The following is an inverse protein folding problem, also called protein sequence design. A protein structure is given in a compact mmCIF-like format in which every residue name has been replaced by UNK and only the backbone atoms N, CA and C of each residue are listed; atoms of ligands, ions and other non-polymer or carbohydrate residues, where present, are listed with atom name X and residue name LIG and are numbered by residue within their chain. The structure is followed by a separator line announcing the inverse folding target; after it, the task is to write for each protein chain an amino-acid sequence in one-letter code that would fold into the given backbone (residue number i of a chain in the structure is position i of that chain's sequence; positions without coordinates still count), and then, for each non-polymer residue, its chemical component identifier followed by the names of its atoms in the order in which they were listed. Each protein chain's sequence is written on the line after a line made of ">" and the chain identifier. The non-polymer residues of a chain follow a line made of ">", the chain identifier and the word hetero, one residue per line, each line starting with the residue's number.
data_IF_109102260514
#
_entry.id   IF_109102260514
#
_cell.length_a   1.000
_cell.length_b   1.000
_cell.length_c   1.000
_cell.angle_alpha   90.00
_cell.angle_beta   90.00
_cell.angle_gamma   90.00
#
_symmetry.space_group_name_H-M   'P 1'
#
loop_
_entity.id
_entity.type
_entity.pdbx_description
1 polymer ?
#
# COMPACT_ATOMS: atom_id res chain seq x y z
N UNK A 1 -4.46 -2.36 21.14
CA UNK A 1 -3.51 -2.13 20.02
C UNK A 1 -2.32 -2.76 20.07
N UNK A 2 -1.41 -1.74 20.90
CA UNK A 2 -0.14 -2.00 21.17
C UNK A 2 -0.06 -3.45 22.68
N UNK A 3 -0.56 -4.05 23.36
CA UNK A 3 -0.98 -4.57 24.51
C UNK A 3 -1.51 -6.36 23.20
N UNK A 4 -2.12 -5.71 22.26
CA UNK A 4 -2.74 -7.08 21.49
C UNK A 4 -1.79 -7.52 20.50
N UNK A 5 -0.88 -6.70 20.27
CA UNK A 5 -0.35 -7.06 18.98
C UNK A 5 -0.46 -7.83 17.70
N UNK A 6 0.37 -7.90 16.75
CA UNK A 6 -0.22 -9.26 15.58
C UNK A 6 0.53 -10.12 16.10
N UNK A 7 -0.15 -11.31 15.96
CA UNK A 7 0.12 -12.73 16.35
C UNK A 7 1.04 -13.51 15.23
N UNK A 8 2.31 -13.96 15.42
CA UNK A 8 3.68 -14.13 14.60
C UNK A 8 3.90 -15.79 14.82
N UNK A 9 4.35 -16.35 13.44
CA UNK A 9 5.13 -18.09 14.21
C UNK A 9 5.87 -17.62 14.07
N UNK A 10 6.62 -17.54 15.66
CA UNK A 10 7.54 -17.47 16.51
C UNK A 10 8.53 -18.77 16.26
N UNK A 11 8.32 -19.99 16.50
CA UNK A 11 9.27 -21.02 15.92
C UNK A 11 9.75 -20.56 14.45
N UNK A 12 9.26 -20.44 13.53
CA UNK A 12 9.33 -19.62 12.05
C UNK A 12 10.36 -18.63 12.27
N UNK A 13 9.97 -17.46 12.83
CA UNK A 13 11.03 -16.67 13.12
C UNK A 13 12.12 -16.33 13.55
N UNK A 14 12.41 -17.39 14.33
CA UNK A 14 13.68 -17.97 15.09
C UNK A 14 14.25 -18.32 14.75
N UNK A 15 13.69 -19.51 13.66
CA UNK A 15 14.66 -20.23 12.93
C UNK A 15 15.01 -19.09 11.51
N UNK A 16 14.42 -18.23 10.64
CA UNK A 16 14.46 -17.20 9.67
C UNK A 16 15.87 -16.27 10.26
N UNK A 17 15.31 -15.96 11.47
CA UNK A 17 16.40 -14.93 12.05
C UNK A 17 18.02 -15.75 12.30
N UNK A 18 18.22 -17.13 12.81
CA UNK A 18 19.07 -17.83 12.54
C UNK A 18 20.42 -18.11 11.54
N UNK A 19 19.33 -18.64 10.45
CA UNK A 19 19.40 -19.06 9.09
C UNK A 19 19.18 -17.49 8.72
N UNK A 20 19.43 -16.19 8.31
CA UNK A 20 18.88 -14.88 7.61
C UNK A 20 20.58 -14.94 6.80
N UNK A 21 22.00 -15.18 7.58
CA UNK A 21 23.06 -14.41 6.54
C UNK A 21 22.91 -15.59 5.62
N UNK A 22 23.03 -16.79 5.52
CA UNK A 22 22.53 -18.11 4.67
C UNK A 22 21.68 -17.59 3.91
N UNK A 23 20.56 -17.38 4.51
CA UNK A 23 19.55 -17.13 3.41
C UNK A 23 19.46 -16.20 2.15
N UNK A 24 20.17 -14.74 2.95
CA UNK A 24 20.52 -13.90 2.29
C UNK A 24 21.46 -14.18 1.09
N UNK A 25 22.91 -14.59 1.15
CA UNK A 25 23.60 -15.47 -0.07
C UNK A 25 22.67 -16.05 -0.96
N UNK A 26 21.90 -17.34 -0.68
CA UNK A 26 20.84 -17.91 -1.16
C UNK A 26 20.02 -17.20 -2.23
N UNK A 27 19.32 -16.02 -1.47
CA UNK A 27 19.05 -14.89 -2.27
C UNK A 27 19.36 -14.25 -3.31
N UNK A 28 20.69 -14.10 -2.97
CA UNK A 28 21.56 -13.04 -3.87
C UNK A 28 21.50 -13.98 -5.20
N UNK A 29 22.41 -14.89 -4.82
CA UNK A 29 22.53 -16.12 -5.90
C UNK A 29 21.20 -16.47 -6.72
N UNK A 30 20.57 -16.65 -6.39
CA UNK A 30 18.93 -17.12 -7.06
C UNK A 30 18.74 -16.11 -8.32
N UNK A 31 18.27 -14.90 -7.57
CA UNK A 31 17.53 -13.79 -7.75
C UNK A 31 18.65 -13.49 -9.23
N UNK A 32 19.65 -12.93 -9.02
CA UNK A 32 21.13 -12.82 -9.52
C UNK A 32 21.65 -13.17 -10.42
N UNK A 33 21.01 -14.58 -10.63
CA UNK A 33 21.46 -15.51 -11.52
C UNK A 33 20.93 -14.81 -13.57
N UNK A 34 19.40 -14.24 -13.23
CA UNK A 34 19.29 -14.05 -14.01
C UNK A 34 19.97 -12.36 -15.05
N UNK A 35 20.00 -11.45 -13.85
CA UNK A 35 20.63 -10.46 -14.20
C UNK A 35 22.41 -10.05 -14.23
N UNK A 36 22.91 -10.54 -13.32
CA UNK A 36 24.15 -10.46 -12.93
C UNK A 36 25.09 -9.04 -12.56
N UNK A 37 23.80 -8.68 -11.68
CA UNK A 37 23.86 -7.57 -11.27
C UNK A 37 24.94 -7.16 -9.85
N UNK A 38 24.98 -8.20 -8.56
CA UNK A 38 25.34 -8.45 -7.44
C UNK A 38 26.96 -8.81 -8.09
N UNK A 39 27.91 -7.67 -6.75
CA UNK A 39 29.26 -8.36 -6.44
C UNK A 39 29.21 -8.92 -5.30
N UNK A 40 29.16 -9.92 -4.73
CA UNK A 40 28.52 -10.67 -3.44
C UNK A 40 27.44 -10.17 -2.75
N UNK A 41 27.49 -9.69 -1.70
CA UNK A 41 26.52 -8.72 -0.90
C UNK A 41 25.62 -7.44 -1.73
N UNK A 42 26.94 -6.85 -2.68
CA UNK A 42 26.89 -5.48 -2.93
C UNK A 42 26.22 -5.30 -4.35
N UNK A 43 25.39 -4.84 -4.58
CA UNK A 43 24.64 -3.99 -5.99
C UNK A 43 25.08 -3.12 -6.28
N UNK A 44 25.53 -3.25 -7.48
CA UNK A 44 26.53 -2.41 -8.57
C UNK A 44 25.39 -1.50 -9.66
N UNK A 45 25.55 -0.54 -9.31
CA UNK A 45 24.64 0.49 -10.33
C UNK A 45 24.96 0.19 -11.54
N UNK A 46 26.37 0.24 -12.16
CA UNK A 46 26.53 0.08 -13.64
C UNK A 46 26.20 -1.27 -14.07
N UNK A 47 26.35 -2.34 -13.31
CA UNK A 47 25.52 -3.63 -14.01
C UNK A 47 24.46 -3.63 -14.18
N UNK A 48 23.75 -2.84 -13.28
CA UNK A 48 21.87 -2.98 -13.32
C UNK A 48 21.80 -2.48 -14.91
N UNK A 49 22.53 -0.83 -15.03
CA UNK A 49 22.62 0.10 -15.97
C UNK A 49 22.65 -0.69 -17.67
N UNK A 50 23.46 -1.63 -17.52
CA UNK A 50 24.26 -2.31 -18.19
C UNK A 50 22.90 -3.02 -18.73
N UNK A 51 22.56 -4.15 -17.66
CA UNK A 51 21.51 -5.37 -17.68
C UNK A 51 20.58 -4.39 -18.41
N UNK A 52 19.65 -3.43 -17.87
CA UNK A 52 18.45 -2.40 -18.32
C UNK A 52 18.78 -1.86 -20.25
N UNK A 53 19.48 -1.22 -20.20
CA UNK A 53 20.02 -0.95 -21.21
C UNK A 53 19.89 -2.43 -22.55
N UNK A 54 20.65 -3.80 -22.04
CA UNK A 54 20.38 -4.92 -22.97
C UNK A 54 18.95 -4.81 -23.54
N UNK A 55 18.03 -4.60 -22.48
CA UNK A 55 16.50 -5.28 -22.30
C UNK A 55 15.80 -4.12 -22.94
N UNK A 56 16.25 -3.13 -23.75
CA UNK A 56 15.92 -1.81 -24.28
C UNK A 56 15.29 -0.83 -23.23
N UNK A 57 14.86 -1.33 -21.97
CA UNK A 57 14.26 -0.23 -20.87
C UNK A 57 14.46 0.97 -20.82
N UNK A 58 13.91 2.32 -21.19
CA UNK A 58 13.87 3.18 -21.05
C UNK A 58 14.07 3.50 -19.35
N UNK A 59 15.03 4.17 -18.64
CA UNK A 59 15.00 4.25 -16.95
C UNK A 59 14.85 5.56 -16.75
N UNK A 60 14.31 6.48 -16.22
CA UNK A 60 13.99 7.45 -15.22
C UNK A 60 15.78 7.83 -14.79
N UNK A 61 16.62 8.98 -14.82
CA UNK A 61 17.87 9.29 -14.80
C UNK A 61 17.07 10.55 -13.57
N UNK A 62 18.27 10.71 -12.31
CA UNK A 62 18.19 12.14 -11.71
C UNK A 62 18.93 13.22 -11.99
N UNK A 63 18.54 14.06 -12.01
CA UNK A 63 18.91 15.62 -12.80
C UNK A 63 20.29 15.75 -12.34
N UNK A 64 21.37 14.98 -11.33
CA UNK A 64 21.93 15.19 -11.19
C UNK A 64 23.23 13.71 -11.96
N UNK A 65 22.26 13.34 -12.70
CA UNK A 65 22.67 11.61 -13.77
C UNK A 65 22.91 10.98 -12.93
N UNK A 66 22.75 9.55 -13.82
CA UNK A 66 22.64 8.58 -13.38
C UNK A 66 21.34 8.18 -12.97
N UNK A 67 20.98 6.21 -12.79
CA UNK A 67 19.29 5.74 -12.89
C UNK A 67 19.15 6.30 -11.76
N UNK A 68 18.04 6.63 -11.44
CA UNK A 68 16.58 6.52 -10.73
C UNK A 68 16.23 5.37 -9.93
N UNK A 69 16.56 5.43 -8.49
CA UNK A 69 16.97 4.16 -8.32
C UNK A 69 16.25 3.47 -6.96
N UNK A 70 15.96 4.45 -6.28
CA UNK A 70 14.67 4.63 -5.79
C UNK A 70 13.08 4.56 -5.68
N UNK A 71 11.68 5.39 -5.70
CA UNK A 71 10.42 5.71 -5.96
C UNK A 71 10.80 4.79 -7.66
N UNK A 72 11.39 5.13 -8.27
CA UNK A 72 11.19 5.02 -9.91
C UNK A 72 11.65 3.33 -9.90
N UNK A 73 12.39 3.01 -9.35
CA UNK A 73 12.54 1.05 -9.37
C UNK A 73 10.98 0.40 -9.13
N UNK A 74 10.41 0.85 -8.46
CA UNK A 74 8.92 0.42 -8.09
C UNK A 74 8.05 0.48 -9.08
N UNK A 75 8.34 2.27 -9.94
CA UNK A 75 7.26 2.69 -10.89
C UNK A 75 7.85 1.05 -12.23
N UNK A 76 9.20 1.57 -12.53
CA UNK A 76 9.65 0.23 -13.47
C UNK A 76 9.04 -1.28 -12.96
N UNK A 77 9.32 -1.63 -12.14
CA UNK A 77 9.21 -2.82 -11.68
C UNK A 77 7.62 -2.83 -11.96
N UNK A 78 6.61 -1.95 -12.10
CA UNK A 78 5.26 -2.23 -12.10
C UNK A 78 5.12 -2.27 -13.62
N UNK A 79 5.77 -1.51 -14.88
CA UNK A 79 5.54 -1.17 -15.96
C UNK A 79 6.02 -2.50 -16.56
N UNK A 80 7.27 -3.15 -16.16
CA UNK A 80 7.93 -4.32 -17.06
C UNK A 80 8.45 -5.12 -15.68
N UNK A 81 7.84 -6.31 -15.63
CA UNK A 81 7.13 -7.35 -14.99
C UNK A 81 8.76 -8.15 -14.74
N UNK A 82 9.65 -8.13 -15.98
CA UNK A 82 10.96 -8.51 -15.75
C UNK A 82 11.98 -7.58 -14.61
N UNK A 83 11.92 -6.63 -14.49
CA UNK A 83 12.25 -6.05 -13.37
C UNK A 83 11.77 -6.65 -11.57
N UNK A 84 10.75 -6.83 -11.51
CA UNK A 84 10.06 -7.13 -10.29
C UNK A 84 11.00 -7.90 -9.38
N UNK A 85 11.50 -8.71 -9.59
CA UNK A 85 11.97 -9.49 -8.88
C UNK A 85 13.72 -9.19 -8.16
N UNK A 86 14.28 -8.22 -9.33
CA UNK A 86 15.50 -7.37 -8.45
C UNK A 86 14.68 -6.09 -7.39
N UNK A 87 13.73 -5.60 -8.00
CA UNK A 87 13.42 -4.83 -7.24
C UNK A 87 12.96 -5.53 -5.88
N UNK A 88 12.55 -6.71 -5.61
CA UNK A 88 12.06 -7.22 -4.48
C UNK A 88 12.84 -7.71 -3.68
N UNK A 89 14.06 -8.29 -4.50
CA UNK A 89 15.15 -8.72 -3.64
C UNK A 89 15.95 -7.55 -3.22
N UNK A 90 16.46 -6.12 -3.60
CA UNK A 90 16.87 -5.08 -3.30
C UNK A 90 16.21 -4.57 -2.05
N UNK A 91 14.94 -4.57 -2.65
CA UNK A 91 14.01 -3.44 -1.07
C UNK A 91 14.14 -5.10 0.18
N UNK A 92 14.16 -6.09 -0.13
CA UNK A 92 14.15 -7.17 0.80
C UNK A 92 15.96 -6.89 1.64
N UNK A 93 16.66 -6.88 0.97
CA UNK A 93 17.99 -6.54 1.28
C UNK A 93 18.36 -5.44 2.10
N UNK A 94 17.22 -4.29 1.23
CA UNK A 94 17.52 -3.10 1.75
C UNK A 94 16.65 -3.00 3.44
N UNK A 95 15.80 -3.30 3.40
CA UNK A 95 14.55 -2.98 4.39
C UNK A 95 14.21 -3.96 5.63
N UNK A 96 14.43 -4.87 4.88
CA UNK A 96 14.54 -6.12 5.84
C UNK A 96 15.57 -6.57 7.32
N UNK A 97 15.25 -6.40 8.45
CA UNK A 97 15.49 -5.76 9.55
C UNK A 97 15.07 -7.70 10.02
N UNK A 98 15.18 -8.62 9.77
CA UNK A 98 14.66 -9.76 11.04
C UNK A 98 15.14 -9.77 12.22
N UNK A 99 15.87 -9.58 11.95
CA UNK A 99 16.70 -9.07 13.71
C UNK A 99 15.96 -7.93 14.42
N UNK A 100 15.34 -7.16 14.14
CA UNK A 100 14.24 -5.52 14.64
C UNK A 100 13.17 -6.27 14.72
N UNK A 101 12.71 -6.91 13.96
CA UNK A 101 11.24 -6.96 14.14
C UNK A 101 11.14 -7.14 15.54
N UNK A 102 10.04 -6.21 16.20
CA UNK A 102 9.74 -6.32 17.63
C UNK A 102 8.92 -7.52 18.15
N UNK A 103 9.34 -8.91 18.26
CA UNK A 103 7.96 -9.98 18.60
C UNK A 103 8.51 -10.58 19.99
N UNK A 104 7.50 -10.50 20.59
CA UNK A 104 7.68 -10.98 22.30
C UNK A 104 8.00 -12.24 21.94
N UNK A 105 7.84 -13.08 23.50
CA UNK A 105 8.18 -14.52 23.84
C UNK A 105 7.23 -15.16 23.68
N UNK A 106 5.76 -14.27 23.48
CA UNK A 106 4.39 -15.03 23.62
C UNK A 106 3.76 -15.23 22.04
N UNK A 107 4.88 -14.46 20.92
CA UNK A 107 4.61 -14.82 19.51
C UNK A 107 4.31 -13.52 18.96
N UNK A 108 4.10 -12.11 19.36
CA UNK A 108 2.94 -11.37 19.26
C UNK A 108 4.17 -10.03 18.66
N UNK A 109 4.15 -9.48 17.65
CA UNK A 109 4.42 -8.22 17.63
C UNK A 109 3.91 -7.46 17.51
N UNK A 110 5.01 -6.20 18.63
CA UNK A 110 4.28 -4.98 19.17
C UNK A 110 5.54 -4.06 19.27
N UNK A 111 4.98 -2.67 18.60
CA UNK A 111 5.68 -1.53 18.77
C UNK A 111 5.25 -0.30 18.50
N UNK A 112 5.98 0.23 19.26
CA UNK A 112 4.93 2.25 19.42
C UNK A 112 4.14 2.19 17.99
N UNK A 113 2.82 2.90 17.86
CA UNK A 113 2.20 2.85 17.09
C UNK A 113 2.30 4.42 15.91
N UNK A 114 2.96 5.39 17.30
CA UNK A 114 3.23 6.48 17.15
C UNK A 114 2.26 7.66 16.32
N UNK A 115 0.86 7.33 16.70
CA UNK A 115 -0.56 8.22 16.22
C UNK A 115 -0.03 9.64 16.07
N UNK A 116 -0.29 10.22 15.21
CA UNK A 116 -0.14 11.83 15.08
C UNK A 116 1.40 12.05 14.75
N UNK A 117 1.64 11.19 14.20
CA UNK A 117 3.66 11.19 14.12
C UNK A 117 3.45 12.16 12.79
N UNK A 118 2.66 11.94 11.66
CA UNK A 118 3.35 12.31 10.72
C UNK A 118 2.32 13.24 10.29
N UNK A 119 2.89 14.85 8.89
CA UNK A 119 2.66 15.86 8.97
C UNK A 119 0.73 15.39 8.37
N UNK A 120 0.08 14.63 8.01
CA UNK A 120 -1.23 14.19 7.80
C UNK A 120 -2.12 14.29 8.84
N UNK A 121 -1.46 13.50 10.54
CA UNK A 121 -1.89 12.95 11.75
C UNK A 121 -1.96 10.84 11.49
N UNK A 122 -1.09 10.92 10.36
CA UNK A 122 -1.18 9.26 10.42
C UNK A 122 -0.53 8.97 11.04
N UNK A 123 -0.59 7.72 11.73
CA UNK A 123 0.35 6.86 12.16
C UNK A 123 1.43 6.10 11.86
N UNK A 124 2.74 6.33 12.65
CA UNK A 124 4.15 6.06 11.88
C UNK A 124 4.80 4.97 12.78
N UNK A 125 4.23 3.62 12.46
CA UNK A 125 4.81 2.27 13.25
C UNK A 125 6.70 2.65 12.97
N UNK A 126 7.40 2.48 13.36
CA UNK A 126 8.99 1.83 12.93
C UNK A 126 9.11 0.44 11.96
N UNK A 127 9.35 1.37 11.08
CA UNK A 127 9.59 0.70 9.62
C UNK A 127 10.39 -1.17 9.50
N UNK A 128 11.39 -1.01 10.61
CA UNK A 128 11.85 -2.08 11.10
C UNK A 128 11.31 -3.06 12.13
N UNK A 129 10.65 -2.35 12.87
CA UNK A 129 10.91 -3.07 14.04
C UNK A 129 8.74 -3.49 13.67
N UNK A 130 8.04 -3.06 13.42
CA UNK A 130 7.11 -2.96 12.49
C UNK A 130 6.46 -4.37 11.33
N UNK A 131 5.96 -5.25 11.75
CA UNK A 131 5.72 -6.30 10.64
C UNK A 131 5.12 -5.96 9.09
N UNK A 132 4.20 -4.86 8.98
CA UNK A 132 3.95 -4.36 8.46
C UNK A 132 4.56 -3.27 7.35
N UNK A 133 6.10 -2.91 8.00
CA UNK A 133 6.70 -2.10 7.27
C UNK A 133 8.33 -2.71 7.22
N UNK A 134 7.65 -3.60 6.65
CA UNK A 134 9.40 -4.79 6.21
C UNK A 134 8.53 -5.36 4.42
N UNK A 135 8.75 -5.69 4.11
CA UNK A 135 8.49 -6.40 2.57
C UNK A 135 7.23 -7.28 3.14
N UNK A 136 6.61 -7.47 1.72
CA UNK A 136 6.05 -7.74 1.87
C UNK A 136 5.34 -9.16 2.20
N UNK A 137 6.26 -10.37 1.65
CA UNK A 137 6.56 -11.87 1.89
C UNK A 137 6.57 -11.95 3.40
N UNK A 138 6.71 -10.30 4.41
CA UNK A 138 7.72 -10.92 5.89
C UNK A 138 6.07 -11.23 6.31
N UNK A 139 4.89 -10.34 5.70
CA UNK A 139 3.48 -10.43 6.67
C UNK A 139 3.19 -12.07 6.50
N UNK A 140 3.98 -13.08 5.59
CA UNK A 140 3.95 -14.55 6.09
C UNK A 140 3.56 -15.07 7.05
N UNK A 141 4.82 -14.21 7.95
CA UNK A 141 4.82 -14.72 9.44
C UNK A 141 3.71 -14.34 10.54
N UNK A 142 2.78 -13.65 9.76
CA UNK A 142 1.36 -13.45 10.29
C UNK A 142 0.43 -14.65 10.38
N UNK A 143 0.48 -15.14 11.76
CA UNK A 143 -0.22 -16.49 11.77
C UNK A 143 -1.49 -16.08 13.07
N UNK A 144 -2.92 -16.25 12.73
CA UNK A 144 -3.60 -16.60 14.07
C UNK A 144 -3.34 -17.58 14.89
N UNK A 145 -3.96 -17.45 15.82
CA UNK A 145 -3.68 -19.05 16.95
C UNK A 145 -4.82 -19.61 17.31
N UNK A 146 -4.43 -21.45 17.80
CA UNK A 146 -5.60 -22.06 17.01
C UNK A 146 -6.99 -21.60 18.06
N UNK A 147 -7.83 -22.06 16.92
CA UNK A 147 -9.45 -21.99 17.50
C UNK A 147 -9.41 -19.66 16.98
N UNK A 148 -8.32 -19.26 16.48
CA UNK A 148 -8.54 -17.70 16.30
C UNK A 148 -8.27 -17.62 15.08
N UNK A 149 -8.73 -16.04 14.49
CA UNK A 149 -9.08 -15.91 13.12
C UNK A 149 -8.52 -14.32 12.91
N UNK A 150 -7.81 -13.92 12.14
CA UNK A 150 -7.56 -12.56 11.73
C UNK A 150 -8.81 -11.85 10.88
N UNK A 151 -8.96 -10.96 10.57
CA UNK A 151 -9.46 -9.92 9.27
C UNK A 151 -8.50 -8.93 9.36
N UNK A 152 -8.56 -8.48 7.71
CA UNK A 152 -7.88 -7.30 7.78
C UNK A 152 -8.43 -6.56 7.01
N UNK A 153 -8.98 -5.11 7.14
CA UNK A 153 -10.39 -4.41 6.93
C UNK A 153 -9.96 -3.13 6.56
N UNK A 154 -9.60 -3.22 4.97
CA UNK A 154 -9.04 -2.09 4.33
C UNK A 154 -10.34 -1.05 3.69
N UNK A 155 -10.00 0.56 3.63
CA UNK A 155 -11.24 0.95 2.95
C UNK A 155 -10.90 1.41 1.63
N UNK A 156 -12.33 0.80 0.53
CA UNK A 156 -12.36 0.86 -0.41
C UNK A 156 -11.74 2.30 -1.38
N UNK A 157 -10.98 2.52 -2.24
CA UNK A 157 -10.88 3.30 -2.52
C UNK A 157 -10.49 4.62 -1.73
N UNK A 158 -10.66 4.55 -0.39
CA UNK A 158 -10.56 5.66 0.62
C UNK A 158 -10.05 7.30 0.55
N UNK A 159 -9.12 7.59 -0.72
CA UNK A 159 -8.91 9.08 -0.78
C UNK A 159 -9.88 9.46 -1.54
N UNK A 160 -10.30 8.86 -3.13
CA UNK A 160 -11.18 8.80 -3.99
C UNK A 160 -12.66 8.89 -3.11
N UNK A 161 -13.15 8.52 -2.08
CA UNK A 161 -14.10 9.20 -1.60
C UNK A 161 -14.76 10.17 -0.40
N UNK A 162 -13.30 10.17 0.31
CA UNK A 162 -12.97 11.37 0.25
C UNK A 162 -13.13 12.74 -0.29
N UNK A 163 -12.39 12.19 -1.45
CA UNK A 163 -12.41 13.62 -2.26
C UNK A 163 -13.94 13.80 -2.82
N UNK A 164 -14.19 13.13 -3.23
CA UNK A 164 -16.04 12.81 -3.71
C UNK A 164 -16.93 13.60 -2.70
N UNK A 165 -16.82 13.49 -1.06
CA UNK A 165 -17.46 13.99 -0.18
C UNK A 165 -17.45 15.46 -0.22
N UNK A 166 -15.94 15.79 0.38
CA UNK A 166 -15.07 17.08 0.39
C UNK A 166 -15.66 17.87 -0.67
N UNK A 167 -15.47 17.03 -1.79
CA UNK A 167 -16.14 18.52 -2.75
C UNK A 167 -17.47 18.73 -3.33
N UNK A 168 -18.11 17.73 -2.68
CA UNK A 168 -19.38 17.71 -3.05
C UNK A 168 -20.14 17.22 -4.64
N UNK A 169 -19.09 16.51 -5.30
CA UNK A 169 -18.91 16.65 -7.05
C UNK A 169 -19.82 14.88 -7.02
N UNK A 170 -20.96 15.60 -7.39
CA UNK A 170 -21.96 14.33 -7.71
C UNK A 170 -21.51 13.37 -8.56
N UNK A 171 -21.05 13.08 -9.60
CA UNK A 171 -20.70 12.53 -10.69
C UNK A 171 -19.48 11.58 -10.09
N UNK A 172 -18.98 12.37 -9.11
CA UNK A 172 -17.43 11.53 -8.20
C UNK A 172 -17.89 10.91 -7.35
N UNK A 173 -19.31 11.41 -6.48
CA UNK A 173 -19.96 10.69 -5.37
C UNK A 173 -20.55 9.57 -6.11
N UNK A 174 -20.75 9.44 -7.05
CA UNK A 174 -21.72 8.37 -7.81
C UNK A 174 -20.85 7.57 -8.42
N UNK A 175 -20.05 7.80 -8.99
CA UNK A 175 -18.69 6.86 -9.36
C UNK A 175 -17.75 6.20 -8.56
N UNK A 176 -17.79 6.70 -6.54
CA UNK A 176 -17.71 6.01 -5.97
C UNK A 176 -18.91 4.77 -5.43
N UNK A 177 -19.59 5.10 -5.49
CA UNK A 177 -21.09 4.59 -5.16
C UNK A 177 -21.33 3.34 -5.97
N UNK A 178 -20.56 3.30 -6.88
CA UNK A 178 -20.83 2.37 -8.54
C UNK A 178 -20.53 1.06 -7.72
N UNK A 179 -19.20 1.02 -6.58
CA UNK A 179 -17.89 -0.42 -6.72
C UNK A 179 -16.77 0.25 -7.13
N UNK A 180 -16.97 0.84 -8.77
CA UNK A 180 -15.94 1.08 -9.56
C UNK A 180 -15.81 2.11 -9.69
N UNK A 181 -14.96 3.32 -8.91
CA UNK A 181 -14.74 4.56 -9.48
C UNK A 181 -14.25 4.71 -10.70
N UNK A 182 -13.42 3.96 -11.04
CA UNK A 182 -12.48 4.09 -12.30
C UNK A 182 -12.71 3.55 -13.48
N UNK A 183 -13.74 2.59 -13.64
CA UNK A 183 -15.14 2.04 -14.30
C UNK A 183 -16.25 2.83 -14.57
N UNK A 184 -16.39 3.72 -13.37
CA UNK A 184 -17.50 4.22 -13.19
C UNK A 184 -16.79 5.98 -14.26
N UNK A 185 -15.20 5.93 -14.19
CA UNK A 185 -14.92 7.01 -14.53
C UNK A 185 -14.68 7.15 -16.23
N UNK A 186 -14.64 5.46 -16.92
CA UNK A 186 -14.39 5.08 -17.90
C UNK A 186 -15.40 5.14 -18.51
N UNK A 187 -16.65 5.18 -18.28
CA UNK A 187 -18.29 5.32 -18.23
C UNK A 187 -18.58 6.43 -18.91
N UNK A 188 -18.25 7.28 -17.92
CA UNK A 188 -18.84 9.00 -17.76
C UNK A 188 -17.90 9.21 -19.37
N UNK A 189 -16.48 9.12 -19.52
CA UNK A 189 -15.57 9.33 -20.63
C UNK A 189 -16.05 8.89 -21.68
N UNK A 190 -17.33 7.80 -21.91
CA UNK A 190 -17.45 7.30 -22.38
C UNK A 190 -16.62 6.20 -23.45
N UNK A 191 -15.47 5.40 -22.89
CA UNK A 191 -14.66 4.95 -23.12
C UNK A 191 -15.25 3.43 -22.55
N UNK A 192 -16.07 2.92 -22.35
CA UNK A 192 -16.54 1.72 -22.23
C UNK A 192 -17.91 1.65 -22.17
N UNK A 193 -18.89 0.53 -22.36
CA UNK A 193 -20.51 0.66 -22.64
C UNK A 193 -20.74 0.54 -21.14
N UNK A 194 -22.24 1.11 -20.79
CA UNK A 194 -23.03 0.89 -19.77
C UNK A 194 -22.96 -0.87 -19.60
N UNK A 195 -22.98 -1.32 -17.95
CA UNK A 195 -22.70 -2.51 -17.72
C UNK A 195 -21.39 -3.24 -17.85
N UNK A 196 -20.34 -2.53 -18.23
CA UNK A 196 -18.41 -3.14 -17.88
C UNK A 196 -18.84 -2.96 -16.86
N UNK A 197 -17.74 -4.52 -16.36
CA UNK A 197 -17.37 -5.07 -15.48
C UNK A 197 -15.94 -5.19 -15.05
N UNK A 198 -15.48 -5.48 -14.10
CA UNK A 198 -13.85 -5.52 -14.07
C UNK A 198 -13.51 -6.72 -14.66
N UNK A 199 -14.21 -7.87 -15.07
CA UNK A 199 -13.96 -9.05 -15.49
C UNK A 199 -14.22 -9.07 -16.70
N UNK A 200 -14.96 -8.07 -17.94
CA UNK A 200 -15.15 -7.74 -19.31
C UNK A 200 -14.49 -6.50 -19.71
N UNK A 201 -14.08 -5.88 -18.88
CA UNK A 201 -12.94 -4.33 -19.21
C UNK A 201 -11.59 -4.07 -18.68
N UNK A 202 -11.15 -5.50 -18.32
CA UNK A 202 -9.87 -5.26 -16.93
C UNK A 202 -8.78 -4.28 -17.90
N UNK A 203 -8.11 -4.69 -18.65
CA UNK A 203 -7.45 -3.38 -19.02
C UNK A 203 -8.08 -2.54 -19.44
N UNK A 204 -9.30 -2.02 -19.61
CA UNK A 204 -9.44 -0.94 -19.69
C UNK A 204 -9.32 0.04 -18.03
N UNK A 205 -9.85 -0.85 -17.25
CA UNK A 205 -10.29 -0.34 -15.83
C UNK A 205 -8.90 -0.13 -15.38
N UNK A 206 -7.94 -1.14 -15.53
CA UNK A 206 -6.57 -0.79 -15.30
C UNK A 206 -5.64 0.53 -15.63
N UNK A 207 -5.96 0.72 -16.96
CA UNK A 207 -5.32 2.22 -17.58
C UNK A 207 -6.16 3.40 -16.95
N UNK A 208 -7.99 3.22 -16.57
CA UNK A 208 -8.43 4.42 -16.04
C UNK A 208 -8.01 4.50 -14.53
N UNK A 209 -7.69 3.37 -14.01
CA UNK A 209 -6.87 3.46 -12.83
C UNK A 209 -5.87 4.14 -12.41
N UNK A 210 -4.96 3.97 -13.21
CA UNK A 210 -3.32 4.28 -13.41
C UNK A 210 -3.99 6.33 -13.85
N UNK A 211 -4.86 6.37 -14.82
CA UNK A 211 -5.12 7.67 -15.10
C UNK A 211 -5.88 8.42 -13.87
N UNK A 212 -6.92 8.18 -13.35
CA UNK A 212 -7.51 8.31 -12.09
C UNK A 212 -6.56 8.84 -11.10
N UNK A 213 -5.58 8.18 -10.05
CA UNK A 213 -4.40 7.84 -9.43
C UNK A 213 -3.75 9.56 -9.97
N UNK A 214 -2.80 8.89 -10.88
CA UNK A 214 -1.95 9.67 -11.86
C UNK A 214 -2.73 11.18 -11.78
N UNK A 215 -3.80 11.68 -12.42
CA UNK A 215 -4.60 12.95 -12.39
C UNK A 215 -4.47 13.41 -11.15
N UNK A 216 -5.58 12.77 -9.94
CA UNK A 216 -5.75 13.30 -8.87
C UNK A 216 -4.03 13.72 -8.04
N UNK A 217 -3.11 13.17 -8.39
CA UNK A 217 -2.04 13.61 -7.51
C UNK A 217 -1.20 14.63 -8.33
N UNK A 218 -1.94 15.29 -9.53
CA UNK A 218 -1.36 16.08 -10.36
C UNK A 218 -0.20 15.80 -11.36
N UNK A 219 -0.16 14.44 -11.75
CA UNK A 219 0.20 14.22 -12.53
C UNK A 219 -0.02 15.12 -14.24
N UNK A 220 0.63 15.49 -14.72
CA UNK A 220 1.06 16.05 -16.65
C UNK A 220 0.92 15.34 -17.11
N UNK A 221 0.46 15.76 -18.77
CA UNK A 221 0.57 14.96 -19.86
C UNK A 221 1.51 14.30 -19.97
N UNK A 222 3.01 14.66 -20.10
CA UNK A 222 3.86 13.68 -19.89
C UNK A 222 4.32 12.35 -19.23
N UNK A 223 4.10 12.44 -17.98
CA UNK A 223 4.29 11.77 -16.83
C UNK A 223 3.40 10.63 -17.26
N UNK A 224 1.76 10.84 -17.22
CA UNK A 224 0.59 9.90 -17.78
C UNK A 224 0.96 9.43 -18.81
N UNK A 225 1.52 9.94 -20.29
CA UNK A 225 1.68 9.72 -21.43
C UNK A 225 2.30 7.73 -21.05
N UNK A 226 3.70 8.23 -20.48
CA UNK A 226 4.23 6.76 -19.59
C UNK A 226 4.16 6.08 -18.93
N UNK A 227 2.69 6.61 -17.89
CA UNK A 227 2.37 5.62 -17.23
C UNK A 227 1.10 4.51 -18.09
N UNK A 228 0.52 5.21 -19.35
CA UNK A 228 -0.50 4.31 -19.71
C UNK A 228 0.27 3.70 -20.63
N UNK A 229 1.32 3.94 -21.13
CA UNK A 229 1.89 3.39 -22.57
C UNK A 229 1.55 3.94 -24.14
N UNK A 230 0.71 4.97 -23.71
CA UNK A 230 0.48 6.04 -24.68
C UNK A 230 1.38 7.63 -25.38
N UNK A 231 0.30 7.96 -26.37
CA UNK A 231 1.34 9.64 -26.38
C UNK A 231 0.70 10.52 -25.80
N UNK A 232 1.75 11.71 -25.49
CA UNK A 232 1.14 12.89 -24.34
C UNK A 232 -0.71 13.65 -24.89
N UNK A 233 -0.92 13.41 -26.14
CA UNK A 233 -1.93 13.62 -26.81
C UNK A 233 -3.04 13.12 -26.05
N UNK A 234 -3.17 11.71 -25.98
CA UNK A 234 -3.87 11.12 -25.56
C UNK A 234 -4.14 11.42 -24.15
N UNK A 235 -2.65 11.35 -23.45
CA UNK A 235 -2.84 11.81 -21.81
C UNK A 235 -3.51 12.69 -21.45
N UNK A 236 -3.68 14.15 -22.55
CA UNK A 236 -4.15 15.44 -22.25
C UNK A 236 -5.26 14.87 -22.65
N UNK A 237 -5.76 14.61 -22.97
CA UNK A 237 -7.29 14.22 -23.80
C UNK A 237 -7.80 13.47 -22.48
N UNK A 238 -7.45 12.83 -21.70
CA UNK A 238 -7.62 12.05 -20.27
C UNK A 238 -7.42 12.64 -19.23
N UNK A 239 -6.68 13.80 -19.09
CA UNK A 239 -6.37 14.67 -18.10
C UNK A 239 -8.17 15.94 -18.34
N UNK A 240 -8.65 16.48 -19.28
CA UNK A 240 -9.21 16.83 -19.60
C UNK A 240 -10.37 16.62 -19.43
N UNK A 241 -10.63 15.20 -20.33
CA UNK A 241 -11.88 14.01 -20.21
C UNK A 241 -12.07 14.43 -18.61
N UNK A 242 -10.74 13.86 -17.72
CA UNK A 242 -11.75 13.79 -15.92
C UNK A 242 -11.41 15.28 -15.23
N UNK A 243 -11.11 16.03 -16.18
CA UNK A 243 -11.39 17.50 -15.29
C UNK A 243 -12.80 18.31 -15.59
N UNK A 244 -13.53 17.42 -16.85
CA UNK A 244 -14.66 17.59 -16.90
C UNK A 244 -15.80 16.73 -16.44
N UNK A 245 -15.56 15.92 -16.23
CA UNK A 245 -16.57 14.94 -15.43
C UNK A 245 -16.41 14.90 -13.85
N UNK A 246 -15.58 15.55 -13.34
CA UNK A 246 -15.11 15.55 -11.99
C UNK A 246 -14.62 17.21 -11.78
N UNK A 247 -15.81 18.17 -12.51
CA UNK A 247 -15.35 19.58 -12.55
C UNK A 247 -15.93 20.48 -11.13
N UNK A 248 -16.56 19.54 -10.76
CA UNK A 248 -16.59 20.13 -8.91
C UNK A 248 -15.14 20.20 -7.99
N UNK A 249 -15.33 18.39 -8.25
CA UNK A 249 -14.00 18.32 -7.27
C UNK A 249 -12.43 19.09 -7.93
N UNK A 250 -12.53 19.82 -8.90
CA UNK A 250 -11.35 20.45 -9.46
C UNK A 250 -11.58 22.06 -8.90
N UNK A 251 -12.75 22.59 -9.36
CA UNK A 251 -12.81 23.69 -8.84
C UNK A 251 -12.69 23.83 -7.16
N UNK A 252 -13.12 22.46 -6.45
CA UNK A 252 -13.00 22.84 -5.09
C UNK A 252 -11.00 22.14 -4.72
N UNK A 253 -10.49 21.72 -5.47
CA UNK A 253 -9.10 21.66 -5.32
C UNK A 253 -8.18 22.42 -5.40
N UNK A 254 -8.81 23.55 -6.70
CA UNK A 254 -7.83 24.27 -7.16
C UNK A 254 -8.55 25.81 -5.97
N UNK A 255 -9.73 26.08 -5.53
CA UNK A 255 -10.06 26.95 -4.09
C UNK A 255 -9.54 26.52 -2.99
N UNK A 256 -8.77 25.03 -2.56
CA UNK A 256 -8.22 24.79 -1.05
C UNK A 256 -7.19 24.98 -1.05
N UNK A 257 -6.46 24.78 -2.76
CA UNK A 257 -4.91 24.99 -2.93
C UNK A 257 -5.00 26.94 -2.53
N UNK A 258 -5.31 27.53 -3.13
CA UNK A 258 -5.62 29.20 -3.20
C UNK A 258 -5.48 29.34 -1.82
N UNK A 259 -6.82 28.97 -1.30
CA UNK A 259 -6.81 29.41 0.37
C UNK A 259 -6.05 29.18 1.14
N UNK A 260 -5.01 27.83 1.28
CA UNK A 260 -4.29 27.42 1.69
C UNK A 260 -2.59 28.02 1.29
N UNK A 261 -2.87 28.90 -0.05
CA UNK A 261 -1.57 29.29 -0.05
C UNK A 261 -1.41 30.86 0.68
N UNK A 262 -2.94 31.37 0.83
CA UNK A 262 -3.35 33.19 0.93
C UNK A 262 -3.51 32.52 3.15
N UNK A 263 -3.94 31.79 3.29
CA UNK A 263 -3.72 31.65 4.77
C UNK A 263 -2.44 31.16 5.61
N UNK A 264 -1.73 30.81 4.51
CA UNK A 264 -0.41 30.12 5.45
C UNK A 264 -0.96 28.80 5.65
N UNK A 265 -2.10 27.96 6.16
CA UNK A 265 -2.50 27.32 6.77
C UNK A 265 -3.71 26.20 6.37
N UNK A 266 -3.53 24.95 6.58
CA UNK A 266 -4.56 23.99 6.28
C UNK A 266 -5.14 23.31 7.31
N UNK A 267 -6.14 22.87 7.40
CA UNK A 267 -6.75 22.04 8.40
C UNK A 267 -7.39 20.98 7.73
N UNK A 268 -7.89 19.75 8.57
CA UNK A 268 -8.88 19.00 8.20
C UNK A 268 -10.26 18.94 9.14
N UNK A 269 -11.13 17.72 9.11
CA UNK A 269 -12.36 18.37 9.87
C UNK A 269 -12.34 18.46 11.14
N UNK A 270 -11.78 17.29 11.85
CA UNK A 270 -11.56 17.80 13.19
C UNK A 270 -10.03 18.67 13.76
N UNK A 271 -9.76 19.38 12.88
CA UNK A 271 -8.63 20.47 12.67
C UNK A 271 -7.30 20.13 13.25
N UNK A 272 -6.95 19.31 12.33
CA UNK A 272 -5.56 18.82 12.57
C UNK A 272 -5.22 19.72 11.42
N UNK A 273 -3.71 20.24 12.01
CA UNK A 273 -3.30 21.18 11.17
C UNK A 273 -2.14 21.03 10.24
N UNK A 274 -2.21 21.66 8.96
CA UNK A 274 -0.56 21.87 8.08
C UNK A 274 -0.40 23.27 7.86
N UNK A 275 1.07 24.01 7.97
CA UNK A 275 1.72 25.19 7.81
C UNK A 275 1.75 25.36 6.55
N UNK A 276 1.40 26.17 5.92
CA UNK A 276 2.08 26.16 4.55
C UNK A 276 2.67 27.47 4.00
N UNK A 277 3.81 26.76 3.88
CA UNK A 277 4.99 27.71 3.44
C UNK A 277 4.96 28.05 2.01
N UNK A 278 5.69 29.10 1.24
CA UNK A 278 6.04 29.57 -0.17
C UNK A 278 6.46 28.28 -1.11
N UNK A 279 7.34 27.69 -0.22
CA UNK A 279 7.80 26.38 -1.26
C UNK A 279 7.15 24.98 -1.03
N UNK A 280 6.31 25.44 -0.09
CA UNK A 280 5.03 23.85 -0.02
C UNK A 280 5.13 23.40 -1.44
N UNK A 281 4.75 22.27 -1.82
CA UNK A 281 4.52 21.77 -3.04
C UNK A 281 2.93 21.23 -3.46
N UNK A 282 2.36 22.03 -4.61
CA UNK A 282 1.16 21.82 -4.90
C UNK A 282 0.13 20.60 -4.23
N UNK A 283 1.38 19.55 -4.75
CA UNK A 283 0.60 18.22 -4.39
C UNK A 283 0.74 18.07 -2.97
N UNK A 284 1.57 18.05 -2.24
CA UNK A 284 1.10 18.46 -0.90
C UNK A 284 0.02 18.72 -0.30
N UNK A 285 -0.15 20.35 -0.76
CA UNK A 285 -1.43 20.76 -0.50
C UNK A 285 -2.40 20.41 -0.89
N UNK A 286 -2.62 19.42 -2.10
CA UNK A 286 -3.83 19.34 -2.75
C UNK A 286 -4.10 17.84 -2.08
N UNK A 287 -3.35 17.27 -1.63
CA UNK A 287 -3.34 15.98 -1.44
C UNK A 287 -3.28 15.89 0.50
N UNK A 288 -3.60 16.91 1.13
CA UNK A 288 -3.53 17.40 2.23
C UNK A 288 -4.98 16.79 3.02
N UNK A 289 -6.09 17.42 2.63
CA UNK A 289 -7.01 17.22 3.05
C UNK A 289 -7.87 15.37 2.85
N UNK A 290 -7.03 15.08 1.68
CA UNK A 290 -7.60 13.51 1.24
C UNK A 290 -6.97 12.65 2.56
N UNK A 291 -5.68 13.07 3.03
CA UNK A 291 -4.76 12.08 3.54
C UNK A 291 -5.14 12.37 5.07
N UNK A 292 -5.05 13.86 5.36
CA UNK A 292 -5.85 14.37 6.98
C UNK A 292 -6.61 13.52 7.34
N UNK A 293 -8.39 13.88 6.94
CA UNK A 293 -9.46 13.12 7.30
C UNK A 293 -9.22 11.80 6.99
N UNK A 294 -8.42 11.03 6.18
CA UNK A 294 -8.27 9.78 6.38
C UNK A 294 -7.85 9.05 7.25
N UNK A 295 -6.78 9.77 8.02
CA UNK A 295 -6.22 9.41 9.39
C UNK A 295 -6.99 9.69 10.68
N UNK A 296 -8.17 10.82 10.10
CA UNK A 296 -9.03 11.42 11.56
C UNK A 296 -10.07 10.11 11.30
N UNK A 297 -10.41 9.53 10.04
CA UNK A 297 -11.63 8.30 9.90
C UNK A 297 -11.25 7.06 10.65
N UNK A 298 -10.17 6.50 10.15
CA UNK A 298 -9.38 5.59 10.91
C UNK A 298 -8.98 6.03 12.58
N UNK A 299 -8.48 6.85 12.89
CA UNK A 299 -8.39 6.67 14.70
C UNK A 299 -9.38 6.68 14.87
N UNK A 300 -10.60 7.62 14.87
CA UNK A 300 -12.13 7.27 14.78
C UNK A 300 -12.51 5.70 14.74
N UNK A 301 -12.20 5.24 13.77
CA UNK A 301 -12.74 4.03 13.75
C UNK A 301 -11.98 3.06 14.52
N UNK A 302 -10.75 2.74 15.00
CA UNK A 302 -10.16 2.60 15.96
C UNK A 302 -10.72 2.24 17.00
N UNK A 303 -11.01 3.95 17.97
CA UNK A 303 -11.46 4.08 18.73
C UNK A 303 -13.34 3.66 18.93
N UNK A 304 -14.14 3.84 17.96
CA UNK A 304 -15.29 2.85 18.04
C UNK A 304 -14.95 1.19 18.06
N UNK A 305 -14.02 0.89 17.35
CA UNK A 305 -13.76 -0.47 17.27
C UNK A 305 -13.71 -1.20 18.58
N UNK A 306 -12.82 -0.67 18.97
CA UNK A 306 -12.06 -1.06 20.78
C UNK A 306 -13.37 -0.81 21.93
N UNK A 307 -13.87 0.16 21.52
CA UNK A 307 -15.25 0.52 22.44
C UNK A 307 -16.55 -0.51 22.40
N UNK A 308 -16.71 -1.01 21.28
CA UNK A 308 -17.52 -2.00 20.91
C UNK A 308 -17.26 -3.83 20.93
N UNK A 309 -15.70 -3.44 21.77
CA UNK A 309 -15.27 -5.22 22.37
C UNK A 309 -14.39 -5.57 20.79
N UNK A 310 -14.50 -5.31 20.00
CA UNK A 310 -13.18 -5.50 18.96
C UNK A 310 -12.19 -5.61 18.80
N UNK A 311 -11.26 -6.52 19.05
CA UNK A 311 -9.67 -6.68 19.09
C UNK A 311 -9.06 -6.09 18.11
N UNK A 312 -8.77 -4.88 18.05
CA UNK A 312 -8.25 -3.89 17.14
C UNK A 312 -6.31 -4.81 17.34
N UNK A 313 -5.64 -5.10 16.44
CA UNK A 313 -4.15 -5.63 16.77
C UNK A 313 -2.88 -4.55 16.39
N UNK A 314 -3.74 -4.07 15.42
CA UNK A 314 -2.96 -2.99 14.92
C UNK A 314 -3.87 -1.92 13.63
N UNK A 315 -3.73 -0.64 12.98
CA UNK A 315 -3.85 0.14 12.09
C UNK A 315 -3.44 -0.13 11.19
N UNK A 316 -3.33 -0.31 10.16
CA UNK A 316 -2.20 -0.24 8.53
C UNK A 316 -2.61 0.48 7.83
N UNK A 317 -2.09 2.01 7.52
CA UNK A 317 -1.69 2.97 6.39
C UNK A 317 -3.92 3.33 6.51
N UNK A 318 -4.56 2.38 5.79
CA UNK A 318 -5.88 3.31 5.51
C UNK A 318 -6.74 1.95 6.48
N UNK A 319 -6.40 0.65 6.60
CA UNK A 319 -6.45 -0.48 7.24
C UNK A 319 -7.16 -0.94 8.40
N UNK A 320 -7.57 -1.84 9.03
CA UNK A 320 -7.18 -2.27 10.60
C UNK A 320 -6.77 -3.67 10.58
N UNK A 321 -6.17 -4.39 11.13
CA UNK A 321 -6.07 -5.78 11.56
C UNK A 321 -6.77 -5.89 12.38
N UNK A 322 -8.44 -6.84 12.95
CA UNK A 322 -8.62 -7.26 13.91
C UNK A 322 -8.95 -8.69 14.21
N UNK A 323 -8.73 -9.25 15.38
CA UNK A 323 -8.45 -10.53 15.79
C UNK A 323 -9.62 -10.97 16.53
N UNK A 324 -10.17 -12.18 16.58
CA UNK A 324 -11.31 -12.55 17.27
C UNK A 324 -11.57 -13.94 16.97
N UNK A 325 -12.58 -14.92 17.48
CA UNK A 325 -12.62 -16.73 17.06
C UNK A 325 -12.88 -16.90 15.89
N UNK A 326 -12.28 -18.14 15.61
CA UNK A 326 -12.40 -18.24 14.02
C UNK A 326 -14.23 -18.84 13.59
N UNK A 327 -15.04 -18.72 14.77
CA UNK A 327 -16.64 -19.45 14.13
C UNK A 327 -16.77 -18.16 14.28
N UNK A 328 -16.77 -17.01 14.76
CA UNK A 328 -17.62 -15.78 14.64
C UNK A 328 -16.78 -14.56 13.97
N UNK A 329 -15.66 -14.81 13.15
CA UNK A 329 -15.05 -13.91 12.55
C UNK A 329 -15.40 -13.13 11.40
N UNK A 330 -16.63 -14.14 10.95
CA UNK A 330 -17.71 -13.34 9.77
C UNK A 330 -18.53 -12.34 10.34
N UNK A 331 -18.88 -12.38 11.49
CA UNK A 331 -19.91 -11.47 12.29
C UNK A 331 -18.85 -10.42 13.19
N UNK A 332 -17.77 -11.06 13.40
CA UNK A 332 -16.85 -9.65 14.06
C UNK A 332 -16.88 -9.24 12.63
N UNK A 333 -16.38 -9.37 11.63
CA UNK A 333 -15.88 -8.48 10.12
C UNK A 333 -17.45 -7.55 10.00
N UNK A 334 -18.18 -8.17 10.10
CA UNK A 334 -19.56 -7.61 9.36
C UNK A 334 -19.74 -6.45 10.18
N UNK A 335 -19.54 -6.29 11.79
CA UNK A 335 -19.31 -5.16 12.90
C UNK A 335 -18.45 -4.41 12.40
N UNK A 336 -17.03 -4.92 12.25
CA UNK A 336 -15.59 -4.42 12.04
C UNK A 336 -16.10 -3.22 11.14
N UNK A 337 -16.76 -3.55 9.47
CA UNK A 337 -16.80 -2.82 8.47
C UNK A 337 -18.31 -1.96 8.66
N UNK A 338 -19.17 -1.88 9.44
CA UNK A 338 -20.04 -1.20 9.77
C UNK A 338 -19.73 0.48 10.45
N UNK A 339 -18.90 -0.32 11.49
CA UNK A 339 -18.01 0.36 12.69
C UNK A 339 -16.99 1.49 11.99
N UNK A 340 -16.53 0.69 11.04
CA UNK A 340 -15.58 1.61 9.86
C UNK A 340 -16.05 2.82 9.21
N UNK A 341 -17.57 2.34 8.60
CA UNK A 341 -18.39 2.77 7.88
C UNK A 341 -18.72 4.12 8.15
N UNK A 342 -19.36 4.35 9.72
CA UNK A 342 -19.99 4.55 11.02
C UNK A 342 -19.11 6.03 10.97
N UNK A 343 -17.75 6.11 11.46
CA UNK A 343 -16.57 6.79 11.45
C UNK A 343 -16.15 7.43 10.33
N UNK A 344 -16.65 7.14 9.07
CA UNK A 344 -16.30 7.76 7.43
C UNK A 344 -17.69 8.93 7.82
N UNK A 345 -19.19 8.20 8.15
CA UNK A 345 -19.62 8.90 8.58
C UNK A 345 -19.74 10.17 8.98
N UNK A 346 -19.69 10.07 10.24
CA UNK A 346 -19.40 10.81 11.43
C UNK A 346 -18.35 12.50 10.63
N UNK A 347 -17.24 11.78 10.39
CA UNK A 347 -15.99 12.51 9.98
C UNK A 347 -16.34 13.55 8.47
N UNK A 348 -17.36 12.95 7.71
CA UNK A 348 -17.81 13.31 6.13
C UNK A 348 -18.77 13.60 5.47
N UNK A 349 -19.65 13.88 7.51
CA UNK A 349 -21.17 14.88 7.28
C UNK A 349 -22.10 13.77 6.36
N UNK A 350 -22.07 12.48 6.93
CA UNK A 350 -22.91 11.28 6.58
C UNK A 350 -22.59 10.31 5.55
N UNK A 351 -21.48 11.18 4.40
CA UNK A 351 -20.90 10.20 3.85
C UNK A 351 -20.05 8.58 4.37
N UNK A 352 -20.85 7.34 3.54
CA UNK A 352 -19.67 6.61 4.33
C UNK A 352 -19.16 5.95 3.13
N UNK A 353 -17.95 5.01 3.65
CA UNK A 353 -16.67 4.76 2.73
C UNK A 353 -16.92 3.42 2.83
N UNK A 354 -16.68 2.51 2.13
CA UNK A 354 -17.14 1.18 1.99
C UNK A 354 -15.75 0.78 2.27
N UNK A 355 -15.81 -0.60 2.77
CA UNK A 355 -14.34 -1.45 3.15
C UNK A 355 -14.33 -2.72 2.79
N UNK A 356 -13.04 -3.28 2.31
CA UNK A 356 -13.20 -4.71 1.72
C UNK A 356 -12.26 -5.55 3.24
N UNK A 357 -13.17 -6.93 3.33
CA UNK A 357 -12.31 -7.49 4.31
C UNK A 357 -11.63 -9.14 3.75
N UNK A 358 -10.47 -9.16 4.33
CA UNK A 358 -10.00 -10.74 4.37
C UNK A 358 -9.05 -10.91 5.65
N UNK A 359 -10.26 -12.49 5.41
CA UNK A 359 -9.97 -13.19 6.68
C UNK A 359 -9.08 -14.19 6.74
N UNK A 360 -8.44 -14.83 7.66
CA UNK A 360 -7.96 -15.78 7.83
C UNK A 360 -7.80 -16.56 9.21
N UNK A 361 -8.17 -17.84 8.80
CA UNK A 361 -8.65 -18.58 9.89
C UNK A 361 -7.01 -19.70 10.37
N UNK A 362 -7.14 -19.62 11.24
CA UNK A 362 -5.97 -21.16 11.65
C UNK A 362 -6.43 -21.98 11.28
N UNK A 363 -5.69 -23.11 10.37
CA UNK A 363 -3.86 -23.15 10.45
C UNK A 363 -3.08 -22.01 9.40
N UNK A 364 -4.11 -21.38 8.29
CA UNK A 364 -3.96 -20.73 7.35
C UNK A 364 -2.79 -19.66 7.90
N UNK A 365 -1.99 -18.87 7.14
CA UNK A 365 -0.87 -17.30 7.46
C UNK A 365 -2.00 -16.67 7.13
N UNK A 366 -1.62 -15.26 7.23
CA UNK A 366 -1.69 -14.07 6.10
C UNK A 366 -0.99 -13.95 4.82
N UNK A 367 -1.47 -13.81 3.86
CA UNK A 367 -0.73 -13.90 2.26
C UNK A 367 -0.61 -12.70 1.65
N UNK A 368 0.49 -11.67 1.22
CA UNK A 368 0.05 -10.69 0.15
C UNK A 368 0.46 -11.02 -0.93
N UNK A 369 -0.18 -11.16 -1.74
CA UNK A 369 -0.44 -11.75 -3.24
C UNK A 369 1.35 -11.24 -3.47
N UNK A 370 1.69 -9.86 -3.01
CA UNK A 370 3.05 -9.24 -4.02
C UNK A 370 3.96 -9.97 -3.46
N UNK A 371 3.83 -10.56 -2.50
CA UNK A 371 4.82 -10.96 -1.19
C UNK A 371 5.02 -12.61 -1.55
N UNK A 372 4.18 -13.55 -1.76
CA UNK A 372 3.80 -14.87 -2.61
C UNK A 372 5.16 -15.71 -2.63
N UNK A 373 5.43 -15.04 -4.37
CA UNK A 373 6.86 -15.77 -5.08
C UNK A 373 7.88 -16.21 -4.15
N UNK A 374 8.39 -14.26 -3.64
CA UNK A 374 9.67 -14.22 -2.40
C UNK A 374 9.43 -15.43 -1.76
N UNK A 375 8.36 -15.65 -0.83
CA UNK A 375 8.08 -16.82 0.36
C UNK A 375 8.09 -18.02 0.04
N UNK A 376 8.01 -18.07 -1.47
CA UNK A 376 8.06 -19.10 -1.71
C UNK A 376 9.67 -19.70 -1.99
N UNK A 377 10.34 -18.86 -2.87
CA UNK A 377 12.05 -18.82 -2.59
C UNK A 377 12.81 -18.97 -1.27
N UNK A 378 12.01 -18.38 -0.47
CA UNK A 378 12.73 -18.13 1.23
C UNK A 378 12.73 -19.78 1.76
N UNK A 379 11.33 -20.39 1.30
CA UNK A 379 10.85 -21.50 1.81
C UNK A 379 11.62 -22.42 1.47
N UNK A 380 11.43 -22.39 -0.05
CA UNK A 380 12.51 -23.20 -0.76
C UNK A 380 13.92 -23.37 -0.10
N UNK A 381 14.79 -22.38 0.04
CA UNK A 381 15.95 -22.75 0.64
C UNK A 381 15.91 -23.02 2.44
N UNK A 382 15.10 -22.23 2.65
CA UNK A 382 14.98 -22.95 4.22
C UNK A 382 14.66 -24.50 4.32
N UNK A 383 14.11 -24.75 3.44
CA UNK A 383 14.03 -26.62 3.43
C UNK A 383 15.57 -26.96 2.91
N UNK A 384 15.49 -26.68 2.03
CA UNK A 384 17.01 -27.37 1.58
C UNK A 384 17.95 -27.61 2.42
N UNK A 385 18.32 -26.30 3.22
CA UNK A 385 18.70 -26.27 4.49
C UNK A 385 18.30 -27.54 5.45
N UNK A 386 17.66 -27.63 5.46
CA UNK A 386 17.35 -29.48 6.71
C UNK A 386 17.27 -30.51 5.92
N UNK A 387 17.65 -30.45 4.81
CA UNK A 387 18.60 -32.10 3.89
C UNK A 387 19.83 -32.18 4.11
N UNK A 388 20.49 -30.57 3.85
CA UNK A 388 22.54 -30.95 3.86
C UNK A 388 22.61 -31.10 5.01
N UNK A 389 21.70 -30.74 6.58
CA UNK A 389 22.42 -30.87 7.53
C UNK A 389 22.07 -32.43 8.17
N UNK A 390 21.32 -33.10 7.12
CA UNK A 390 20.65 -34.16 7.51
C UNK A 390 21.58 -35.26 7.31
N UNK A 391 22.63 -34.85 6.05
CA UNK A 391 23.31 -35.66 5.32
C UNK A 391 25.10 -35.43 5.73
N UNK A 392 25.19 -34.93 6.98
CA UNK A 392 26.25 -34.18 7.44
C UNK A 392 26.61 -34.74 8.97
N UNK A 393 25.65 -35.65 9.45
CA UNK A 393 26.34 -36.07 10.58
C UNK A 393 26.71 -37.84 10.37
N UNK A 394 27.03 -38.48 9.40
CA UNK A 394 27.81 -39.78 8.72
C UNK A 394 28.82 -39.78 8.31
N UNK A 395 29.69 -39.29 9.12
CA UNK A 395 31.06 -40.10 8.51
C UNK A 395 31.87 -40.06 9.97
#
# INVERSE_FOLDING_TARGET
>A
MERAGIPVHHPLLARLRARWPVLRASLIERVDRDYGVFAGPTFREARWEAWVRSRGIAWPAHESGGLALDDNFRAMAVAHPEVAPMWELRKTLNKLRVDRLAVGRDGRNRTPLRPFASKTGRNQPSTSRFIFGGPAWVRSLIIPEPGQALAHIDYAQQEFGIAAALSGDAAMMAAYASGDPYLGFAGQAGAVPSGATGETHSEQRERFKLCALGIQYGMGARALALLIGGTEGQARELIDSHKTVYRRYWDWSRATEREARSSGLMQSIFGWRLNVREHTRAGTIRNFPLQANGAEILRLACCLLMERGILVCAPIHDAVLIEGPADQIDEVVAAGQETMAEAARIVLGGFPLRSDARVVRYPHRYMDERGTRFWEEVCGIMAETRTCAMSGEGT
#
